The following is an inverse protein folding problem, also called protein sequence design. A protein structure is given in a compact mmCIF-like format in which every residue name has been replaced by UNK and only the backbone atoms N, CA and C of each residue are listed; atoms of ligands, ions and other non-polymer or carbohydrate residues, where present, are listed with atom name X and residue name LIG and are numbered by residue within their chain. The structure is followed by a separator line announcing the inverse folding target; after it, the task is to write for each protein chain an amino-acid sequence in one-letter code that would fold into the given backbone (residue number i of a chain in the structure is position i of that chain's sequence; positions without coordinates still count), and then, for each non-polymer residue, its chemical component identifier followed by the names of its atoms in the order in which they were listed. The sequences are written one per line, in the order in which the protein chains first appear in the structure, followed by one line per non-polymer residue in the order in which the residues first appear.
data_IF_079696177522
#
_entry.id   IF_079696177522
#
_cell.length_a   1.000
_cell.length_b   1.000
_cell.length_c   1.000
_cell.angle_alpha   90.00
_cell.angle_beta   90.00
_cell.angle_gamma   90.00
#
_symmetry.space_group_name_H-M   'P 1'
#
loop_
_entity.id
_entity.type
_entity.pdbx_description
1 polymer ?
#
# COMPACT_ATOMS: atom_id res chain seq x y z
N UNK A 1 48.34 33.68 12.30
CA UNK A 1 47.41 32.93 13.23
C UNK A 1 48.06 31.47 12.68
N UNK A 2 47.91 30.22 13.53
CA UNK A 2 48.43 28.89 13.22
C UNK A 2 47.36 28.39 13.14
N UNK A 3 46.73 27.61 12.33
CA UNK A 3 45.94 26.87 11.99
C UNK A 3 46.41 25.54 12.50
N UNK A 4 45.98 24.90 13.30
CA UNK A 4 45.81 23.61 13.58
C UNK A 4 44.79 22.89 12.58
N UNK A 5 45.56 21.58 12.48
CA UNK A 5 44.72 20.46 10.96
C UNK A 5 43.82 19.92 12.30
N UNK A 6 42.44 19.83 12.71
CA UNK A 6 41.77 18.64 13.17
C UNK A 6 40.95 17.91 12.19
N UNK A 7 41.53 16.84 12.71
CA UNK A 7 40.86 15.45 11.95
C UNK A 7 39.60 15.31 12.50
N UNK A 8 38.55 14.91 11.69
CA UNK A 8 37.40 14.61 11.97
C UNK A 8 37.09 13.03 12.97
N UNK A 9 36.29 13.00 13.63
CA UNK A 9 35.95 11.82 14.79
C UNK A 9 37.17 11.74 15.78
N UNK A 10 38.14 13.16 16.05
CA UNK A 10 39.07 12.38 17.15
C UNK A 10 38.84 13.60 18.19
N UNK A 11 39.83 13.31 19.32
CA UNK A 11 39.49 14.49 20.67
C UNK A 11 41.11 14.91 20.70
N UNK A 12 40.93 16.01 20.82
CA UNK A 12 41.55 17.12 21.11
C UNK A 12 41.96 17.37 22.16
N UNK A 13 43.17 18.19 22.58
CA UNK A 13 43.25 18.45 23.85
C UNK A 13 43.95 20.51 23.82
N UNK A 14 43.32 21.30 23.83
CA UNK A 14 43.64 22.71 23.45
C UNK A 14 44.48 23.29 24.99
N UNK A 15 45.56 23.85 24.72
CA UNK A 15 46.42 24.29 26.30
C UNK A 15 47.27 25.81 26.12
N UNK A 16 46.94 26.06 26.50
CA UNK A 16 47.44 27.28 26.47
C UNK A 16 48.80 27.68 27.38
N UNK A 17 50.02 27.67 27.06
CA UNK A 17 51.27 28.24 28.28
C UNK A 17 51.99 29.68 27.50
N UNK A 18 51.95 30.64 29.07
CA UNK A 18 52.82 32.17 28.65
C UNK A 18 53.62 31.83 29.17
N UNK A 19 55.24 32.83 28.47
CA UNK A 19 56.43 33.25 29.39
C UNK A 19 56.15 35.18 28.98
N UNK A 20 56.29 35.49 29.96
CA UNK A 20 56.53 36.92 30.08
C UNK A 20 58.22 37.38 29.82
N UNK A 21 58.68 38.56 29.67
CA UNK A 21 59.63 39.10 29.06
C UNK A 21 60.89 38.80 29.96
N UNK A 22 60.35 38.54 31.54
CA UNK A 22 61.58 38.02 32.51
C UNK A 22 61.38 36.53 32.24
N UNK A 23 60.61 36.04 31.92
CA UNK A 23 60.88 34.45 31.45
C UNK A 23 60.01 33.81 32.60
N UNK A 24 59.20 34.24 33.20
CA UNK A 24 57.86 33.78 34.19
C UNK A 24 56.94 33.15 33.63
N UNK A 25 56.74 31.76 33.47
CA UNK A 25 55.63 30.91 33.06
C UNK A 25 54.35 30.91 34.02
N UNK A 26 53.56 31.12 33.13
CA UNK A 26 51.68 31.45 33.72
C UNK A 26 51.25 29.78 34.00
N UNK A 27 50.14 29.68 34.61
CA UNK A 27 49.75 28.55 35.00
C UNK A 27 49.01 28.19 33.85
N UNK A 28 49.18 26.98 33.29
CA UNK A 28 48.90 26.50 32.27
C UNK A 28 47.28 26.26 32.16
N UNK A 29 46.32 26.99 31.50
CA UNK A 29 44.92 26.59 31.32
C UNK A 29 44.64 25.54 29.82
N UNK A 30 43.48 24.29 30.08
CA UNK A 30 43.35 24.15 28.67
C UNK A 30 41.85 23.44 28.48
N UNK A 31 41.53 23.05 27.90
CA UNK A 31 40.68 22.32 27.59
C UNK A 31 40.56 20.93 27.08
N UNK A 32 40.09 20.16 27.76
CA UNK A 32 40.61 18.89 27.94
C UNK A 32 39.66 17.94 26.89
N UNK A 33 39.50 16.64 25.80
CA UNK A 33 38.99 16.08 25.53
C UNK A 33 37.39 17.09 24.60
N UNK A 34 37.58 17.91 23.80
CA UNK A 34 36.93 18.39 22.83
C UNK A 34 36.79 17.40 21.69
N UNK A 35 35.62 16.98 21.38
CA UNK A 35 35.55 15.92 20.16
C UNK A 35 35.50 16.99 18.94
N UNK A 36 36.02 16.75 17.79
CA UNK A 36 35.72 17.35 16.59
C UNK A 36 34.92 16.43 15.46
N UNK A 37 33.72 16.57 15.68
CA UNK A 37 32.52 15.72 14.80
C UNK A 37 32.16 16.78 13.37
N UNK A 38 32.42 16.63 11.88
CA UNK A 38 31.91 17.19 10.87
C UNK A 38 30.90 16.42 10.06
N UNK A 39 30.85 15.15 10.64
CA UNK A 39 29.52 13.88 9.94
C UNK A 39 28.80 13.95 9.58
N UNK A 40 27.79 14.00 8.66
CA UNK A 40 26.69 14.71 8.68
C UNK A 40 25.55 13.20 9.05
N UNK A 41 24.60 13.32 9.51
CA UNK A 41 23.99 11.83 10.39
C UNK A 41 23.28 11.49 9.03
N UNK A 42 23.16 10.51 8.71
CA UNK A 42 22.69 9.96 7.31
C UNK A 42 21.41 8.61 7.81
N UNK A 43 20.21 9.03 7.33
CA UNK A 43 19.68 7.67 7.37
C UNK A 43 19.84 6.77 6.01
N UNK A 44 19.58 5.70 6.38
CA UNK A 44 19.58 4.28 5.08
C UNK A 44 19.06 3.37 5.39
N UNK A 45 18.48 2.32 3.93
CA UNK A 45 17.68 1.53 4.30
C UNK A 45 15.69 1.77 4.63
N UNK A 46 15.61 2.69 4.18
CA UNK A 46 14.45 3.44 4.56
C UNK A 46 13.30 2.38 3.73
N UNK A 47 12.51 2.76 4.57
CA UNK A 47 10.40 2.39 4.25
C UNK A 47 10.06 3.64 4.81
N UNK A 48 8.88 3.78 4.41
CA UNK A 48 8.35 3.34 3.39
C UNK A 48 9.49 4.21 1.61
N UNK A 49 9.45 3.44 0.87
CA UNK A 49 9.81 4.12 -0.51
C UNK A 49 8.82 4.24 -1.49
N UNK A 50 9.93 5.70 -1.84
CA UNK A 50 9.27 6.57 -3.31
C UNK A 50 8.16 5.42 -3.94
N UNK A 51 7.11 6.27 -4.72
CA UNK A 51 5.92 5.32 -4.84
C UNK A 51 5.29 4.53 -4.59
N UNK A 52 5.51 4.22 -3.36
CA UNK A 52 4.37 3.32 -2.13
C UNK A 52 3.30 3.50 -2.14
N UNK A 53 2.36 2.57 -1.90
CA UNK A 53 0.83 2.72 -1.37
C UNK A 53 1.12 2.58 -0.01
N UNK A 54 -0.05 2.83 1.01
CA UNK A 54 0.03 2.36 2.48
C UNK A 54 -1.15 3.04 3.03
N UNK A 55 -1.77 1.63 3.33
CA UNK A 55 -2.81 2.01 4.86
C UNK A 55 -1.91 2.47 6.18
N UNK A 56 -0.65 2.00 6.26
CA UNK A 56 -0.09 1.78 7.70
C UNK A 56 1.37 2.58 7.62
N UNK A 57 1.52 3.75 7.82
CA UNK A 57 2.84 4.56 8.23
C UNK A 57 3.91 4.49 8.93
N UNK A 58 4.49 3.02 8.82
CA UNK A 58 5.34 2.30 9.24
C UNK A 58 6.80 2.92 8.56
N UNK A 59 7.50 2.98 9.97
CA UNK A 59 8.98 3.63 9.26
C UNK A 59 10.06 2.13 9.98
N UNK A 60 10.94 2.38 9.23
CA UNK A 60 12.37 1.51 9.06
C UNK A 60 13.43 2.08 8.56
N UNK A 61 14.16 2.12 9.47
CA UNK A 61 15.90 3.13 8.63
C UNK A 61 16.81 2.43 9.47
N UNK A 62 17.88 2.91 9.27
CA UNK A 62 19.44 2.75 9.20
C UNK A 62 20.09 4.06 9.34
N UNK A 63 20.39 4.74 11.03
CA UNK A 63 21.31 5.70 11.05
C UNK A 63 22.62 5.54 11.55
N UNK A 64 23.57 6.01 10.69
CA UNK A 64 24.98 6.46 10.71
C UNK A 64 25.38 6.36 11.89
N UNK A 65 24.73 7.83 12.61
CA UNK A 65 25.26 7.73 14.09
C UNK A 65 24.50 8.21 14.85
N UNK A 66 24.36 8.72 16.40
CA UNK A 66 23.11 8.95 16.89
C UNK A 66 23.36 10.53 17.01
N UNK A 67 21.95 11.08 17.10
CA UNK A 67 20.96 12.00 16.73
C UNK A 67 20.89 12.99 17.99
N UNK A 68 20.97 14.18 18.42
CA UNK A 68 20.62 14.88 19.43
C UNK A 68 18.89 15.20 19.06
N UNK A 69 18.77 15.31 17.80
CA UNK A 69 17.18 15.72 17.31
C UNK A 69 17.03 15.16 16.02
N UNK A 70 15.44 14.56 16.06
CA UNK A 70 14.91 14.01 14.72
C UNK A 70 13.91 14.51 13.79
N UNK A 71 13.29 14.80 13.08
CA UNK A 71 11.84 15.23 13.29
C UNK A 71 11.61 14.58 11.43
N UNK A 72 9.81 14.39 11.79
CA UNK A 72 9.90 13.70 9.75
C UNK A 72 8.34 14.48 9.88
N UNK A 73 8.63 15.24 8.33
CA UNK A 73 7.96 16.03 7.66
C UNK A 73 6.76 15.21 6.41
N UNK A 74 5.59 15.39 6.38
CA UNK A 74 4.26 15.42 5.86
C UNK A 74 4.07 16.17 4.69
N UNK A 75 4.44 16.44 3.59
CA UNK A 75 4.07 17.25 2.88
C UNK A 75 3.37 17.12 1.96
N UNK A 76 1.96 16.93 1.81
CA UNK A 76 0.78 16.95 0.83
C UNK A 76 1.22 17.21 -0.63
N UNK A 77 1.04 16.48 -1.97
CA UNK A 77 1.80 17.30 -3.09
C UNK A 77 0.16 17.95 -3.51
N UNK A 78 0.54 18.24 -4.88
CA UNK A 78 -0.38 18.80 -6.18
C UNK A 78 -1.18 18.09 -5.99
N UNK A 79 -2.66 18.35 -5.61
CA UNK A 79 -3.68 17.28 -6.42
C UNK A 79 -4.02 16.73 -4.94
N UNK A 80 -4.16 16.83 -3.89
CA UNK A 80 -4.45 16.68 -2.84
C UNK A 80 -5.52 17.85 -2.60
N UNK A 81 -6.70 17.17 -1.54
CA UNK A 81 -7.62 18.60 -1.02
C UNK A 81 -6.97 19.91 -0.95
N UNK A 82 -5.89 19.70 0.48
CA UNK A 82 -5.02 20.63 1.27
C UNK A 82 -3.71 21.20 0.20
N UNK A 83 -3.33 20.69 -0.92
CA UNK A 83 -1.93 20.87 -1.47
C UNK A 83 -1.31 21.68 -0.89
N UNK A 84 0.11 21.40 -0.19
CA UNK A 84 1.16 22.29 0.67
C UNK A 84 0.86 22.31 2.20
N UNK A 85 -0.01 21.57 2.66
CA UNK A 85 -0.16 21.54 3.60
C UNK A 85 0.86 20.62 4.38
N UNK A 86 1.51 20.98 5.78
CA UNK A 86 2.44 20.22 6.11
C UNK A 86 1.68 19.72 7.64
N UNK A 87 2.46 18.15 7.63
CA UNK A 87 2.17 17.71 9.04
C UNK A 87 3.71 16.98 9.69
N UNK A 88 4.37 17.82 10.45
CA UNK A 88 5.26 17.30 11.16
C UNK A 88 5.13 16.82 12.76
N UNK A 89 5.87 15.69 12.77
CA UNK A 89 6.34 15.93 14.32
C UNK A 89 7.67 14.89 14.41
N UNK A 90 8.01 15.11 15.83
CA UNK A 90 9.22 14.84 16.13
C UNK A 90 9.76 13.11 16.45
N UNK A 91 10.69 12.96 16.19
CA UNK A 91 11.24 11.46 16.45
C UNK A 91 11.50 11.34 18.00
N UNK A 92 10.99 10.51 18.66
CA UNK A 92 11.36 10.09 19.87
C UNK A 92 13.22 10.22 20.55
N UNK A 93 13.51 9.79 21.70
CA UNK A 93 14.75 9.87 22.07
C UNK A 93 15.09 8.28 21.69
N UNK A 94 14.42 7.03 21.62
CA UNK A 94 14.29 5.78 21.21
C UNK A 94 15.23 5.89 19.64
N UNK A 95 14.12 6.64 18.88
CA UNK A 95 14.42 6.89 17.57
C UNK A 95 15.77 7.45 17.24
N UNK A 96 16.51 7.85 17.97
CA UNK A 96 18.00 8.93 17.85
C UNK A 96 19.15 7.97 18.28
N UNK A 97 18.73 6.73 18.38
CA UNK A 97 20.17 6.17 18.25
C UNK A 97 20.62 5.38 17.01
N UNK A 98 22.01 5.46 16.88
CA UNK A 98 22.84 4.81 15.59
C UNK A 98 22.48 3.31 15.54
N UNK A 99 22.35 2.99 14.00
CA UNK A 99 22.18 1.57 14.14
C UNK A 99 20.39 1.36 13.30
N UNK A 100 20.12 0.21 13.48
CA UNK A 100 18.78 -0.09 12.72
C UNK A 100 17.68 0.06 13.59
N UNK A 101 17.15 0.51 13.25
CA UNK A 101 15.19 1.33 13.92
C UNK A 101 14.28 -0.06 13.20
N UNK A 102 13.50 -0.96 13.72
CA UNK A 102 12.89 -1.47 12.52
C UNK A 102 11.38 -0.66 12.67
N UNK A 103 10.56 -2.29 11.88
CA UNK A 103 8.90 -1.36 10.99
C UNK A 103 8.32 -0.91 12.48
N UNK A 104 7.91 0.39 12.65
CA UNK A 104 7.17 0.36 13.61
C UNK A 104 6.51 2.01 13.11
N UNK A 105 5.26 2.33 14.29
CA UNK A 105 4.75 3.55 13.83
C UNK A 105 5.77 4.28 15.05
N UNK A 106 6.25 5.69 14.27
CA UNK A 106 6.88 6.99 15.14
C UNK A 106 6.25 7.66 16.20
N UNK A 107 6.18 7.04 17.23
CA UNK A 107 5.37 7.51 18.52
C UNK A 107 4.58 8.55 18.18
N UNK A 108 5.12 9.95 18.26
CA UNK A 108 4.52 11.18 17.69
C UNK A 108 3.90 11.44 16.71
N UNK A 109 3.29 10.43 16.16
CA UNK A 109 3.05 10.72 14.50
C UNK A 109 1.51 11.24 14.91
N UNK A 110 1.41 12.35 13.86
CA UNK A 110 0.24 12.77 13.57
C UNK A 110 -0.64 12.12 12.79
N UNK A 111 -2.41 12.11 13.00
CA UNK A 111 -2.96 11.40 11.76
C UNK A 111 -2.54 11.84 10.14
N UNK A 112 -2.48 11.17 9.10
CA UNK A 112 -2.42 11.77 7.96
C UNK A 112 -3.98 11.84 7.25
N UNK A 113 -3.98 12.50 6.52
CA UNK A 113 -5.23 12.45 5.55
C UNK A 113 -5.59 11.40 4.35
N UNK A 114 -6.91 10.53 4.78
CA UNK A 114 -6.99 9.42 3.90
C UNK A 114 -7.22 10.17 2.58
N UNK A 115 -6.09 9.15 1.49
CA UNK A 115 -6.77 9.28 -0.17
C UNK A 115 -5.72 10.64 -0.59
N UNK A 116 -4.72 11.34 0.47
CA UNK A 116 -3.11 11.86 0.04
C UNK A 116 -2.39 11.26 -0.20
N UNK A 117 -1.83 12.04 -1.16
CA UNK A 117 -0.15 12.03 -1.90
C UNK A 117 0.57 12.87 -0.77
N UNK A 118 1.85 12.45 -0.30
CA UNK A 118 2.76 12.81 0.58
C UNK A 118 4.33 12.77 -0.23
N UNK A 119 4.72 14.09 0.25
CA UNK A 119 6.53 13.57 0.21
C UNK A 119 6.59 14.45 1.46
N UNK A 120 7.94 12.61 1.83
CA UNK A 120 8.17 12.87 3.25
C UNK A 120 9.84 13.17 3.31
N UNK A 121 9.83 14.41 4.29
CA UNK A 121 11.53 14.50 4.93
C UNK A 121 11.81 14.13 5.93
N UNK A 122 12.35 13.13 6.11
CA UNK A 122 13.32 12.37 7.30
C UNK A 122 14.61 13.94 7.74
N UNK A 123 14.27 14.68 8.93
CA UNK A 123 15.64 15.57 9.19
C UNK A 123 16.40 15.20 10.16
N UNK A 124 17.76 14.66 10.55
CA UNK A 124 18.08 14.83 11.86
C UNK A 124 19.44 15.31 12.25
N UNK A 125 19.92 15.91 13.19
CA UNK A 125 20.77 16.63 13.59
C UNK A 125 21.91 15.81 14.75
N UNK A 126 22.45 15.88 14.26
CA UNK A 126 23.84 14.79 15.77
C UNK A 126 24.25 15.57 16.83
N UNK A 127 24.92 15.04 17.80
CA UNK A 127 24.99 15.80 18.93
C UNK A 127 26.51 17.00 19.05
N UNK A 128 26.95 17.04 17.87
CA UNK A 128 27.89 17.99 17.37
C UNK A 128 27.65 19.04 16.43
N UNK A 129 25.80 19.16 16.15
CA UNK A 129 25.46 20.18 15.28
C UNK A 129 25.84 20.18 13.86
N UNK A 130 25.95 18.32 13.29
CA UNK A 130 25.97 18.12 12.14
C UNK A 130 24.38 18.03 11.68
N UNK A 131 24.12 18.77 10.52
CA UNK A 131 22.67 18.52 10.08
C UNK A 131 22.29 17.94 8.63
N UNK A 132 21.27 16.89 8.76
CA UNK A 132 20.88 16.08 7.13
C UNK A 132 19.32 16.58 6.91
N UNK A 133 18.97 17.09 6.25
CA UNK A 133 17.59 17.24 5.70
C UNK A 133 17.30 16.61 4.35
N UNK A 134 17.66 16.09 3.64
CA UNK A 134 18.27 15.96 2.39
C UNK A 134 17.45 14.47 1.66
N UNK A 135 17.03 13.77 2.96
CA UNK A 135 16.43 12.35 2.98
C UNK A 135 14.89 12.47 2.61
N UNK A 136 14.56 12.23 1.31
CA UNK A 136 13.01 12.19 1.03
C UNK A 136 12.45 11.51 0.37
N UNK A 137 11.02 10.92 0.57
CA UNK A 137 10.34 9.80 -0.04
C UNK A 137 9.36 10.41 -0.77
N UNK A 138 9.48 10.25 -2.07
CA UNK A 138 8.23 11.31 -2.92
C UNK A 138 6.77 10.16 -3.21
N UNK A 139 5.71 10.93 -3.24
CA UNK A 139 4.59 9.97 -4.09
C UNK A 139 4.46 8.45 -2.94
N UNK A 140 4.43 9.10 -2.11
CA UNK A 140 3.69 8.45 -1.19
C UNK A 140 2.39 8.28 -0.70
N UNK A 141 1.72 7.57 -0.71
CA UNK A 141 0.05 7.60 -1.40
C UNK A 141 -0.61 6.80 0.04
N UNK A 142 -1.31 7.75 0.81
CA UNK A 142 -1.77 7.28 1.91
C UNK A 142 -3.39 6.62 1.79
N UNK A 143 -3.62 6.19 1.92
CA UNK A 143 -4.68 5.54 1.89
C UNK A 143 -5.93 4.53 2.79
N UNK A 144 -6.67 4.48 3.58
CA UNK A 144 -7.27 3.61 4.60
C UNK A 144 -8.60 3.55 3.76
N UNK A 145 -9.09 3.59 3.11
CA UNK A 145 -10.23 3.99 2.71
C UNK A 145 -10.19 1.28 2.14
N UNK A 146 -11.53 1.05 2.66
CA UNK A 146 -11.13 0.17 1.75
C UNK A 146 -12.13 -0.02 0.33
N UNK A 147 -11.23 -1.14 -0.10
CA UNK A 147 -11.63 -1.13 -1.46
C UNK A 147 -13.63 -1.85 -1.31
N UNK A 148 -14.54 -1.57 -2.55
CA UNK A 148 -15.64 -1.75 -2.71
C UNK A 148 -15.82 -2.21 -4.19
N UNK A 149 -16.49 -3.50 -4.03
CA UNK A 149 -16.50 -4.32 -5.42
C UNK A 149 -18.36 -5.10 -5.57
N UNK A 150 -18.93 -4.37 -6.44
CA UNK A 150 -19.95 -4.72 -6.19
C UNK A 150 -19.99 -5.63 -7.96
N UNK A 151 -20.62 -6.81 -7.27
CA UNK A 151 -21.39 -7.94 -8.40
C UNK A 151 -22.59 -7.60 -8.88
N UNK A 152 -22.74 -7.23 -10.03
CA UNK A 152 -24.00 -7.00 -11.06
C UNK A 152 -24.24 -8.32 -11.81
N UNK A 153 -23.79 -8.70 -12.02
CA UNK A 153 -24.11 -9.92 -12.96
C UNK A 153 -23.52 -11.12 -12.53
N UNK A 154 -23.64 -12.41 -12.02
CA UNK A 154 -25.42 -12.83 -12.01
C UNK A 154 -25.97 -11.85 -11.23
N UNK A 155 -27.28 -12.00 -10.71
CA UNK A 155 -27.85 -11.68 -9.95
C UNK A 155 -28.35 -13.26 -8.86
N UNK A 156 -28.92 -12.68 -7.66
CA UNK A 156 -29.23 -13.71 -6.82
C UNK A 156 -30.28 -14.80 -7.51
N UNK A 157 -30.10 -16.08 -7.55
CA UNK A 157 -31.12 -17.30 -8.17
C UNK A 157 -31.19 -16.97 -9.41
N UNK A 158 -30.47 -16.35 -10.04
CA UNK A 158 -30.51 -16.45 -11.52
C UNK A 158 -29.68 -17.72 -12.32
N UNK A 159 -30.46 -17.97 -13.51
CA UNK A 159 -29.92 -19.20 -14.41
C UNK A 159 -29.04 -18.69 -15.02
N UNK A 160 -27.77 -19.49 -15.48
CA UNK A 160 -26.64 -18.66 -16.09
C UNK A 160 -25.92 -19.82 -17.05
N UNK A 161 -25.69 -19.49 -18.16
CA UNK A 161 -24.90 -20.77 -19.07
C UNK A 161 -23.54 -20.31 -19.42
N UNK A 162 -22.85 -19.05 -18.37
CA UNK A 162 -21.79 -18.88 -18.63
C UNK A 162 -21.43 -19.26 -17.23
N UNK A 163 -20.23 -18.87 -17.25
CA UNK A 163 -19.23 -18.33 -15.95
C UNK A 163 -19.08 -16.93 -15.81
N UNK A 164 -19.91 -15.70 -16.83
CA UNK A 164 -19.03 -14.67 -16.71
C UNK A 164 -19.62 -13.91 -15.67
N UNK A 165 -19.05 -12.60 -15.34
CA UNK A 165 -19.27 -11.94 -13.68
C UNK A 165 -19.16 -10.51 -14.40
N UNK A 166 -20.12 -9.35 -13.66
CA UNK A 166 -19.86 -8.33 -14.41
C UNK A 166 -19.44 -7.68 -13.07
N UNK A 167 -18.30 -6.83 -12.75
CA UNK A 167 -18.41 -5.99 -11.66
C UNK A 167 -18.33 -4.63 -11.60
N UNK A 168 -18.48 -3.72 -10.42
CA UNK A 168 -17.96 -2.76 -10.44
C UNK A 168 -16.87 -2.32 -9.17
N UNK A 169 -15.70 -1.37 -9.57
CA UNK A 169 -14.50 -1.64 -8.24
C UNK A 169 -14.41 -0.11 -7.97
N UNK A 170 -14.35 0.53 -6.47
CA UNK A 170 -14.62 1.83 -5.88
C UNK A 170 -13.22 2.38 -6.45
N UNK A 171 -12.81 1.69 -7.00
CA UNK A 171 -10.88 1.81 -6.98
C UNK A 171 -10.54 1.01 -7.92
N UNK A 172 -9.09 1.55 -8.08
CA UNK A 172 -7.86 -0.06 -8.84
C UNK A 172 -7.64 -0.88 -7.62
N UNK A 173 -7.99 -2.42 -8.18
CA UNK A 173 -7.48 -3.41 -7.14
C UNK A 173 -5.99 -3.59 -7.42
N UNK A 174 -5.26 -4.03 -6.36
CA UNK A 174 -4.16 -4.99 -6.39
C UNK A 174 -3.85 -6.16 -6.85
N UNK A 175 -5.02 -6.51 -5.99
CA UNK A 175 -5.57 -8.46 -6.44
C UNK A 175 -7.29 -8.52 -6.04
N UNK A 176 -7.66 -9.40 -6.83
CA UNK A 176 -8.70 -9.97 -6.39
C UNK A 176 -9.25 -11.51 -6.52
N UNK A 177 -9.69 -12.30 -6.09
CA UNK A 177 -10.05 -13.44 -6.14
C UNK A 177 -11.86 -14.06 -5.68
N UNK A 178 -11.70 -14.89 -6.95
CA UNK A 178 -13.23 -15.13 -7.02
C UNK A 178 -13.49 -16.35 -6.55
N UNK A 179 -14.19 -16.75 -5.79
CA UNK A 179 -14.92 -17.95 -5.42
C UNK A 179 -16.30 -17.91 -6.22
N UNK A 180 -16.46 -19.73 -6.20
CA UNK A 180 -18.00 -19.70 -7.20
C UNK A 180 -18.12 -21.05 -5.59
N UNK A 181 -19.29 -21.58 -5.16
CA UNK A 181 -18.94 -22.09 -3.93
C UNK A 181 -20.51 -23.23 -4.40
N UNK A 182 -20.30 -24.16 -3.81
CA UNK A 182 -21.68 -25.16 -4.46
C UNK A 182 -22.20 -24.82 -2.63
N UNK A 183 -23.21 -26.11 -3.17
CA UNK A 183 -23.69 -26.80 -1.61
C UNK A 183 -23.10 -27.08 -0.64
N UNK A 184 -22.26 -28.00 -1.32
CA UNK A 184 -21.23 -28.86 -0.56
C UNK A 184 -20.26 -28.25 0.32
N UNK A 185 -19.80 -26.88 -0.23
CA UNK A 185 -18.89 -26.02 0.06
C UNK A 185 -17.42 -26.42 -0.75
N UNK A 186 -18.05 -27.11 -1.60
CA UNK A 186 -16.61 -26.98 -2.81
C UNK A 186 -16.47 -25.71 -3.46
N UNK A 187 -14.87 -24.98 -3.20
CA UNK A 187 -15.56 -23.53 -3.75
C UNK A 187 -13.82 -24.08 -5.00
N UNK A 188 -14.46 -23.19 -6.28
CA UNK A 188 -13.56 -22.77 -7.60
C UNK A 188 -13.22 -21.14 -7.21
N UNK A 189 -11.79 -21.60 -6.75
CA UNK A 189 -11.24 -20.11 -6.64
C UNK A 189 -10.32 -19.71 -8.06
N UNK A 190 -10.62 -18.46 -8.62
CA UNK A 190 -9.76 -18.04 -9.73
C UNK A 190 -9.28 -16.49 -9.34
N UNK A 191 -8.12 -16.04 -9.17
CA UNK A 191 -7.38 -14.98 -9.08
C UNK A 191 -7.78 -14.19 -10.28
N UNK A 192 -8.43 -12.88 -10.23
CA UNK A 192 -8.69 -12.19 -11.18
C UNK A 192 -7.06 -11.18 -11.99
N UNK A 193 -7.30 -11.17 -13.48
CA UNK A 193 -6.41 -10.51 -14.29
C UNK A 193 -6.21 -9.69 -13.71
N UNK A 194 -4.96 -8.20 -14.17
CA UNK A 194 -5.09 -7.39 -13.79
C UNK A 194 -5.59 -6.02 -14.56
N UNK A 195 -5.80 -7.03 -15.84
CA UNK A 195 -6.93 -5.91 -16.54
C UNK A 195 -7.72 -5.62 -16.16
N UNK A 196 -8.50 -6.33 -15.52
CA UNK A 196 -9.75 -6.66 -15.08
C UNK A 196 -10.12 -5.93 -13.44
N UNK A 197 -9.20 -5.52 -12.86
CA UNK A 197 -9.23 -4.94 -11.55
C UNK A 197 -8.98 -3.46 -11.46
N UNK A 198 -9.37 -2.81 -12.34
CA UNK A 198 -9.81 -1.43 -12.83
C UNK A 198 -10.64 -1.10 -11.83
N UNK A 199 -10.91 0.75 -11.90
CA UNK A 199 -11.86 0.81 -11.20
C UNK A 199 -12.85 1.31 -12.15
N UNK A 200 -14.18 1.09 -11.58
CA UNK A 200 -15.38 1.07 -12.41
C UNK A 200 -15.75 -0.24 -13.30
N UNK A 201 -16.98 -0.05 -14.33
CA UNK A 201 -17.17 -1.68 -14.55
C UNK A 201 -16.32 -2.42 -15.24
N UNK A 202 -16.26 -3.66 -14.76
CA UNK A 202 -15.40 -4.91 -15.77
C UNK A 202 -16.25 -5.98 -15.35
N UNK A 203 -16.25 -6.59 -17.11
CA UNK A 203 -16.70 -7.97 -17.67
C UNK A 203 -15.81 -8.95 -17.31
N UNK A 204 -15.82 -9.83 -16.52
CA UNK A 204 -15.31 -11.15 -16.10
C UNK A 204 -15.38 -12.12 -17.46
N UNK A 205 -14.61 -12.30 -18.47
CA UNK A 205 -14.72 -13.37 -19.09
C UNK A 205 -13.85 -14.14 -19.52
N UNK A 206 -13.66 -15.18 -20.10
CA UNK A 206 -12.70 -16.49 -20.01
C UNK A 206 -11.79 -16.69 -19.27
N UNK A 207 -12.42 -16.89 -17.55
CA UNK A 207 -12.05 -17.47 -16.77
C UNK A 207 -11.84 -19.22 -16.43
N UNK A 208 -11.18 -19.93 -16.73
CA UNK A 208 -10.81 -21.40 -16.95
C UNK A 208 -11.33 -21.99 -15.54
N UNK A 209 -12.44 -21.59 -15.05
CA UNK A 209 -13.52 -22.14 -13.92
C UNK A 209 -14.62 -23.25 -14.51
N UNK A 210 -14.41 -24.58 -13.93
CA UNK A 210 -15.28 -25.43 -14.48
C UNK A 210 -16.68 -25.87 -13.42
N UNK A 211 -17.81 -25.38 -13.42
CA UNK A 211 -18.64 -25.21 -13.01
C UNK A 211 -19.57 -26.40 -12.97
N UNK A 212 -19.97 -27.40 -12.23
CA UNK A 212 -21.43 -28.54 -12.62
C UNK A 212 -22.17 -28.06 -12.84
N UNK A 213 -22.67 -28.64 -14.29
CA UNK A 213 -24.14 -28.40 -14.48
C UNK A 213 -25.47 -28.66 -13.21
N UNK A 214 -26.28 -27.90 -14.03
CA UNK A 214 -27.62 -27.76 -12.54
C UNK A 214 -27.29 -27.76 -11.34
N UNK A 215 -26.03 -27.61 -10.91
CA UNK A 215 -25.85 -26.73 -9.72
C UNK A 215 -25.58 -25.31 -9.03
N UNK A 216 -26.55 -25.28 -7.87
CA UNK A 216 -26.62 -23.71 -7.17
C UNK A 216 -25.00 -23.59 -6.95
N UNK A 217 -24.72 -22.34 -7.29
CA UNK A 217 -23.59 -21.71 -6.52
C UNK A 217 -23.72 -20.57 -5.42
N UNK A 218 -22.95 -20.15 -4.57
CA UNK A 218 -23.15 -18.82 -4.10
C UNK A 218 -21.29 -18.44 -4.78
N UNK A 219 -21.68 -16.71 -5.01
CA UNK A 219 -20.40 -16.38 -5.47
C UNK A 219 -20.40 -14.83 -4.55
N UNK A 220 -18.77 -14.67 -4.68
CA UNK A 220 -18.25 -13.72 -4.12
C UNK A 220 -16.55 -13.79 -4.61
N UNK A 221 -16.35 -12.05 -4.06
CA UNK A 221 -15.15 -11.79 -4.61
C UNK A 221 -14.40 -11.34 -3.43
N UNK A 222 -13.12 -11.82 -2.78
CA UNK A 222 -12.31 -10.95 -2.21
C UNK A 222 -11.50 -9.77 -2.40
N UNK A 223 -11.17 -8.85 -2.63
CA UNK A 223 -10.37 -7.67 -2.89
C UNK A 223 -9.80 -6.94 -2.02
N UNK A 224 -7.76 -6.46 -2.51
CA UNK A 224 -7.27 -5.86 -1.76
C UNK A 224 -6.96 -4.94 -3.21
N UNK A 225 -6.60 -3.95 -2.04
CA UNK A 225 -6.41 -2.61 -3.45
C UNK A 225 -4.80 -2.58 -3.32
N UNK A 226 -4.27 -1.25 -3.34
CA UNK A 226 -2.62 -0.72 -3.76
C UNK A 226 -2.71 -0.47 -2.29
N UNK A 227 -2.83 -0.05 -1.63
CA UNK A 227 -2.82 0.34 -0.12
C UNK A 227 -2.35 -0.40 0.87
N UNK A 228 -3.12 -2.00 0.25
CA UNK A 228 -3.56 -3.22 1.22
C UNK A 228 -4.66 -3.54 2.09
N UNK A 229 -5.82 -2.35 1.82
CA UNK A 229 -7.00 -2.77 2.34
C UNK A 229 -7.56 -3.80 1.84
N UNK A 230 -8.18 -4.44 2.70
CA UNK A 230 -8.79 -5.45 2.41
C UNK A 230 -10.77 -5.71 2.28
N UNK A 231 -11.13 -5.96 0.99
CA UNK A 231 -13.08 -6.25 1.31
C UNK A 231 -13.13 -7.52 0.76
N UNK A 232 -14.26 -7.74 0.77
CA UNK A 232 -14.73 -9.39 0.57
C UNK A 232 -16.45 -8.47 -0.15
N UNK A 233 -16.56 -8.64 -1.56
CA UNK A 233 -18.27 -8.50 -1.88
C UNK A 233 -19.00 -8.86 -0.93
N UNK A 234 -20.31 -8.61 -1.49
CA UNK A 234 -21.44 -9.21 -0.78
C UNK A 234 -21.90 -10.69 -1.67
N UNK A 235 -22.72 -11.94 -0.59
CA UNK A 235 -22.54 -12.76 -1.57
C UNK A 235 -23.53 -12.60 -2.43
N UNK A 236 -23.35 -12.99 -3.60
CA UNK A 236 -24.63 -13.53 -4.56
C UNK A 236 -25.05 -14.74 -4.29
N UNK A 237 -26.33 -15.27 -3.84
CA UNK A 237 -26.73 -16.72 -3.64
C UNK A 237 -27.08 -17.72 -4.70
N UNK A 238 -27.30 -18.82 -4.76
CA UNK A 238 -27.98 -19.48 -6.19
C UNK A 238 -28.13 -19.27 -6.97
N UNK A 239 -27.02 -18.92 -8.10
CA UNK A 239 -26.82 -19.09 -8.84
C UNK A 239 -26.82 -20.50 -9.60
N UNK A 240 -28.17 -20.49 -10.51
CA UNK A 240 -28.01 -21.82 -11.01
C UNK A 240 -27.30 -21.93 -12.66
N UNK A 241 -26.11 -22.70 -12.30
CA UNK A 241 -25.12 -23.13 -13.73
C UNK A 241 -26.14 -24.62 -14.45
N UNK A 242 -26.57 -23.27 -15.69
CA UNK A 242 -27.32 -24.36 -17.07
C UNK A 242 -27.05 -24.45 -18.01
N UNK A 243 -26.37 -25.13 -18.87
CA UNK A 243 -25.86 -25.48 -20.36
C UNK A 243 -26.66 -26.58 -21.01
N UNK A 244 -27.80 -26.85 -20.37
CA UNK A 244 -28.65 -27.79 -20.76
C UNK A 244 -29.75 -26.97 -22.35
N UNK A 245 -29.33 -27.26 -23.59
CA UNK A 245 -30.49 -27.11 -24.46
C UNK A 245 -32.22 -27.08 -24.42
N UNK A 246 -32.30 -26.69 -24.06
CA UNK A 246 -34.14 -27.12 -24.32
C UNK A 246 -34.30 -28.24 -25.49
N UNK A 247 -35.05 -29.11 -25.74
CA UNK A 247 -34.86 -29.81 -26.45
C UNK A 247 -36.76 -29.48 -27.39
N UNK A 248 -36.80 -29.47 -28.54
CA UNK A 248 -38.41 -28.98 -29.40
C UNK A 248 -38.23 -30.10 -29.93
N UNK A 249 -39.64 -30.60 -30.45
CA UNK A 249 -40.41 -31.97 -30.87
C UNK A 249 -41.54 -31.15 -31.87
N UNK A 250 -41.54 -30.92 -32.85
CA UNK A 250 -42.77 -31.04 -33.28
C UNK A 250 -43.80 -32.37 -33.48
N UNK A 251 -44.93 -32.20 -32.67
CA UNK A 251 -45.82 -33.15 -32.70
C UNK A 251 -47.01 -33.05 -33.94
N UNK A 252 -47.38 -32.08 -34.57
CA UNK A 252 -48.43 -31.77 -35.53
C UNK A 252 -47.79 -30.81 -36.08
N UNK A 253 -48.18 -30.86 -37.79
CA UNK A 253 -48.01 -32.31 -38.60
C UNK A 253 -46.91 -32.78 -38.32
N UNK A 254 -47.01 -34.47 -38.29
CA UNK A 254 -46.26 -35.62 -38.34
C UNK A 254 -45.53 -35.48 -39.69
N UNK A 255 -44.25 -35.47 -39.71
CA UNK A 255 -43.75 -35.61 -40.81
C UNK A 255 -44.04 -36.24 -42.13
N UNK A 256 -44.55 -35.74 -43.25
CA UNK A 256 -45.04 -36.10 -44.48
C UNK A 256 -46.35 -36.27 -44.25
N UNK A 257 -46.95 -35.90 -43.21
CA UNK A 257 -48.73 -35.92 -42.90
C UNK A 257 -49.11 -34.75 -43.69
N UNK A 258 -50.50 -35.06 -43.99
CA UNK A 258 -51.48 -34.04 -44.64
C UNK A 258 -52.65 -33.02 -43.28
N UNK A 259 -52.54 -32.41 -43.51
CA UNK A 259 -52.92 -31.57 -42.46
C UNK A 259 -53.86 -30.66 -43.44
N UNK A 260 -55.70 -30.15 -42.63
CA UNK A 260 -56.00 -29.47 -43.47
C UNK A 260 -56.88 -28.10 -42.54
N UNK A 261 -56.09 -27.84 -41.38
CA UNK A 261 -55.98 -26.65 -40.79
C UNK A 261 -55.01 -26.57 -40.29
N UNK A 262 -54.45 -24.96 -39.68
CA UNK A 262 -53.32 -24.14 -39.74
C UNK A 262 -52.47 -24.38 -38.05
N UNK A 263 -53.09 -25.63 -37.74
CA UNK A 263 -52.41 -26.23 -36.13
C UNK A 263 -51.14 -26.69 -36.29
N UNK A 264 -50.11 -25.83 -35.45
CA UNK A 264 -49.23 -26.65 -35.15
C UNK A 264 -49.23 -26.66 -33.72
N UNK A 265 -48.60 -27.91 -33.16
CA UNK A 265 -48.66 -28.57 -31.98
C UNK A 265 -46.94 -29.12 -31.70
N UNK A 266 -46.59 -28.67 -30.81
CA UNK A 266 -44.95 -29.00 -30.35
C UNK A 266 -45.16 -29.67 -29.33
N UNK A 267 -43.49 -30.22 -28.82
CA UNK A 267 -43.28 -30.65 -27.07
C UNK A 267 -41.78 -29.89 -26.91
N UNK A 268 -41.51 -29.22 -25.62
CA UNK A 268 -40.50 -28.48 -25.30
C UNK A 268 -40.25 -29.45 -23.92
#
# INVERSE_FOLDING_TARGET
YAQADLRDSSTYMIGFEAEDLAGNFAKPVGLYNFHVDRTLPVFSNISPRSNTYSNNPLFEFTLSEDLYYGKVIFTEQAGSLNSGTKVEFEMDSVDFSQGFHALDTLKNQLPLVDGAIYTIQLVGRDIADNWNDTTLITDYHYDITLPVTVLLDPLDSSFVNTNAVTINNSENLLTAEMFWINPQGDAKLVSLRTRDLAIGENRLIMYAISLNENTHYDLFINTVDLAGNTNQTRITEGIIYDITLPLLTITKPANGGYINNKAVSYTV
#
